data_IF_612926220874
#
_entry.id   IF_612926220874
#
_cell.length_a   1.000
_cell.length_b   1.000
_cell.length_c   1.000
_cell.angle_alpha   90.00
_cell.angle_beta   90.00
_cell.angle_gamma   90.00
#
_symmetry.space_group_name_H-M   'P 1'
#
loop_
_entity.id
_entity.type
_entity.pdbx_description
1 polymer ?
#
# COMPACT_ATOMS: atom_id res chain seq x y z
N UNK A 1 -39.22 27.72 -18.99
CA UNK A 1 -38.08 28.26 -19.49
C UNK A 1 -37.07 27.07 -18.48
N UNK A 2 -36.62 26.23 -19.41
CA UNK A 2 -35.53 25.29 -18.98
C UNK A 2 -34.38 25.62 -17.58
N UNK A 3 -34.34 25.28 -16.81
CA UNK A 3 -33.32 25.46 -16.08
C UNK A 3 -31.97 25.35 -16.42
N UNK A 4 -31.30 25.66 -16.85
CA UNK A 4 -29.89 25.14 -16.83
C UNK A 4 -28.92 24.89 -15.78
N UNK A 5 -28.99 23.25 -16.11
CA UNK A 5 -28.85 22.37 -14.69
C UNK A 5 -26.94 22.54 -15.12
N UNK A 6 -26.12 23.13 -14.34
CA UNK A 6 -25.01 23.57 -14.63
C UNK A 6 -24.23 22.36 -14.30
N UNK A 7 -23.60 21.74 -15.59
CA UNK A 7 -22.87 20.66 -15.53
C UNK A 7 -21.89 20.59 -14.46
N UNK A 8 -21.77 20.15 -13.78
CA UNK A 8 -20.54 19.67 -12.84
C UNK A 8 -19.19 18.78 -13.45
N UNK A 9 -17.85 19.66 -13.40
CA UNK A 9 -17.06 19.40 -13.98
C UNK A 9 -16.81 17.90 -13.27
N UNK A 10 -15.89 17.12 -14.42
CA UNK A 10 -15.92 15.37 -13.49
C UNK A 10 -14.87 15.94 -12.29
N UNK A 11 -13.87 16.43 -12.23
CA UNK A 11 -13.07 16.94 -11.02
C UNK A 11 -14.35 17.18 -9.62
N UNK A 12 -15.45 17.78 -9.88
CA UNK A 12 -15.76 17.97 -8.79
C UNK A 12 -16.54 16.68 -8.33
N UNK A 13 -17.33 16.32 -9.53
CA UNK A 13 -17.89 14.71 -9.23
C UNK A 13 -16.88 13.74 -8.45
N UNK A 14 -15.77 13.63 -8.98
CA UNK A 14 -14.90 12.84 -8.60
C UNK A 14 -14.32 13.06 -6.53
N UNK A 15 -14.98 14.60 -6.24
CA UNK A 15 -14.68 15.07 -5.27
C UNK A 15 -16.06 14.65 -4.13
N UNK A 16 -17.34 14.91 -5.28
CA UNK A 16 -18.07 14.59 -4.27
C UNK A 16 -18.60 12.84 -4.05
N UNK A 17 -18.21 11.69 -5.01
CA UNK A 17 -17.69 11.16 -4.58
C UNK A 17 -17.23 10.33 -3.03
N UNK A 18 -15.90 10.99 -2.87
CA UNK A 18 -14.98 10.87 -2.14
C UNK A 18 -15.73 11.60 -0.72
N UNK A 19 -16.73 12.39 -0.70
CA UNK A 19 -17.54 12.64 0.36
C UNK A 19 -18.35 11.93 0.51
N UNK A 20 -19.11 11.93 -0.53
CA UNK A 20 -20.18 10.69 -0.21
C UNK A 20 -19.52 9.27 0.66
N UNK A 21 -18.76 8.42 -0.04
CA UNK A 21 -18.04 7.75 0.41
C UNK A 21 -17.61 7.76 2.03
N UNK A 22 -17.20 8.81 2.20
CA UNK A 22 -16.85 9.58 3.87
C UNK A 22 -18.16 9.44 4.55
N UNK A 23 -19.02 9.64 4.48
CA UNK A 23 -20.05 9.96 4.87
C UNK A 23 -20.90 8.62 5.27
N UNK A 24 -20.68 7.44 4.02
CA UNK A 24 -21.08 6.13 4.26
C UNK A 24 -20.09 5.76 5.29
N UNK A 25 -19.08 5.80 5.42
CA UNK A 25 -17.75 5.38 6.35
C UNK A 25 -18.22 5.62 7.29
N UNK A 26 -18.38 6.77 7.89
CA UNK A 26 -18.47 7.07 9.29
C UNK A 26 -20.19 6.78 9.64
N UNK A 27 -21.15 6.06 8.72
CA UNK A 27 -22.04 5.19 9.48
C UNK A 27 -21.37 4.03 9.91
N UNK A 28 -20.64 3.34 10.00
CA UNK A 28 -19.95 1.79 10.22
C UNK A 28 -18.82 2.12 10.81
N UNK A 29 -18.50 3.12 11.20
CA UNK A 29 -16.96 3.80 12.43
C UNK A 29 -16.24 3.23 11.46
N UNK A 30 -15.65 3.71 10.27
CA UNK A 30 -14.73 3.21 9.34
C UNK A 30 -13.89 4.44 9.30
N UNK A 31 -12.42 4.52 9.19
CA UNK A 31 -11.97 5.71 9.46
C UNK A 31 -12.02 7.07 8.24
N UNK A 32 -12.41 7.94 7.71
CA UNK A 32 -12.59 8.69 6.40
C UNK A 32 -11.29 8.16 5.28
N UNK A 33 -11.26 8.24 4.36
CA UNK A 33 -10.40 8.32 3.22
C UNK A 33 -10.08 9.71 2.79
N UNK A 34 -8.86 9.71 2.47
CA UNK A 34 -7.79 10.70 2.13
C UNK A 34 -7.64 10.89 0.64
N UNK A 35 -7.72 12.03 -0.47
CA UNK A 35 -7.50 11.86 -1.56
C UNK A 35 -6.11 11.62 -1.74
N UNK A 36 -5.88 10.55 -2.74
CA UNK A 36 -4.39 10.61 -3.41
C UNK A 36 -4.15 10.54 -4.77
N UNK A 37 -3.76 11.99 -5.02
CA UNK A 37 -3.77 12.39 -6.80
C UNK A 37 -3.15 10.97 -7.52
N UNK A 38 -2.21 10.48 -7.20
CA UNK A 38 -1.99 9.16 -7.74
C UNK A 38 -2.90 8.37 -8.14
N UNK A 39 -3.52 7.58 -7.41
CA UNK A 39 -4.35 6.75 -7.32
C UNK A 39 -5.52 7.58 -8.44
N UNK A 40 -6.09 8.59 -7.96
CA UNK A 40 -7.23 9.45 -9.07
C UNK A 40 -6.03 9.47 -10.98
N UNK A 41 -5.19 9.73 -10.98
CA UNK A 41 -4.28 9.41 -12.05
C UNK A 41 -4.49 8.50 -12.69
N UNK A 42 -4.02 7.35 -11.87
CA UNK A 42 -4.07 6.13 -12.60
C UNK A 42 -5.95 5.44 -12.92
N UNK A 43 -6.67 6.02 -12.09
CA UNK A 43 -8.08 6.08 -12.20
C UNK A 43 -8.84 6.70 -13.38
N UNK A 44 -8.58 7.46 -13.83
CA UNK A 44 -8.58 8.59 -14.46
C UNK A 44 -8.08 7.87 -16.32
N UNK A 45 -6.99 7.34 -15.95
CA UNK A 45 -6.44 6.64 -17.08
C UNK A 45 -7.11 5.49 -17.25
N UNK A 46 -7.33 4.38 -16.72
CA UNK A 46 -8.13 3.38 -16.96
C UNK A 46 -9.51 3.56 -17.17
N UNK A 47 -10.39 5.02 -16.70
CA UNK A 47 -11.73 5.04 -17.21
C UNK A 47 -11.52 5.57 -18.57
N UNK A 48 -10.58 6.30 -19.05
CA UNK A 48 -10.77 6.71 -20.12
C UNK A 48 -10.16 5.19 -21.42
N UNK A 49 -9.45 4.79 -21.04
CA UNK A 49 -9.27 3.70 -21.70
C UNK A 49 -10.18 2.69 -21.90
N UNK A 50 -11.33 2.19 -20.85
CA UNK A 50 -12.83 1.97 -20.94
C UNK A 50 -13.72 2.49 -21.58
N UNK A 51 -13.80 3.96 -21.92
CA UNK A 51 -14.57 4.54 -22.25
C UNK A 51 -14.00 5.01 -23.95
N UNK A 52 -13.03 4.50 -24.25
CA UNK A 52 -12.44 5.06 -25.87
C UNK A 52 -13.15 3.18 -26.36
N UNK A 53 -12.91 1.92 -25.18
CA UNK A 53 -12.98 0.80 -26.18
C UNK A 53 -14.96 0.23 -25.96
N UNK A 54 -14.88 0.92 -25.10
CA UNK A 54 -16.92 0.96 -24.43
C UNK A 54 -16.73 -0.57 -23.94
N UNK A 55 -15.81 -0.76 -23.20
CA UNK A 55 -15.89 -2.33 -22.01
C UNK A 55 -15.10 -1.63 -20.49
N UNK A 56 -16.22 -2.28 -20.32
CA UNK A 56 -16.43 -2.31 -18.44
C UNK A 56 -15.86 -3.21 -17.91
N UNK A 57 -14.48 -3.23 -17.32
CA UNK A 57 -13.45 -4.16 -16.71
C UNK A 57 -12.64 -3.47 -16.20
N UNK A 58 -12.38 -4.77 -14.86
CA UNK A 58 -10.98 -4.13 -13.91
C UNK A 58 -9.38 -3.94 -15.19
N UNK A 59 -9.13 -5.14 -16.12
CA UNK A 59 -8.32 -5.42 -16.74
C UNK A 59 -8.88 -5.32 -18.41
N UNK A 60 -8.03 -4.33 -18.68
CA UNK A 60 -8.29 -4.15 -20.57
C UNK A 60 -6.87 -4.77 -21.30
N UNK A 61 -7.31 -5.65 -22.28
CA UNK A 61 -6.44 -6.38 -23.03
C UNK A 61 -4.91 -5.22 -23.68
N UNK A 62 -3.99 -5.81 -23.01
CA UNK A 62 -2.63 -4.91 -23.65
C UNK A 62 -2.30 -3.98 -22.48
N UNK A 63 -3.41 -3.64 -21.22
CA UNK A 63 -3.29 -2.39 -20.35
C UNK A 63 -2.07 -3.53 -19.50
N UNK A 64 -1.38 -2.64 -17.86
CA UNK A 64 -0.76 -3.09 -17.18
C UNK A 64 -2.02 -3.21 -16.03
N UNK A 65 -1.10 -4.31 -14.97
CA UNK A 65 -2.50 -4.98 -14.24
C UNK A 65 -2.90 -3.36 -13.09
N UNK A 66 -3.79 -4.19 -12.61
CA UNK A 66 -4.23 -2.90 -11.67
C UNK A 66 -2.95 -2.16 -10.63
N UNK A 67 -2.44 -3.06 -9.64
CA UNK A 67 -1.34 -2.54 -8.98
C UNK A 67 -0.02 -1.86 -9.39
N UNK A 68 0.13 -2.16 -10.93
CA UNK A 68 1.01 -1.70 -11.76
C UNK A 68 0.73 -0.19 -12.03
N UNK A 69 -0.52 0.02 -12.88
CA UNK A 69 -0.95 1.10 -13.10
C UNK A 69 -1.21 1.99 -12.01
N UNK A 70 -1.32 1.92 -10.76
CA UNK A 70 -1.34 2.45 -9.64
C UNK A 70 0.20 3.25 -9.14
N UNK A 71 1.02 1.88 -9.31
CA UNK A 71 2.80 2.45 -9.26
C UNK A 71 3.38 3.21 -10.03
N UNK A 72 3.07 3.28 -11.48
CA UNK A 72 3.22 3.66 -12.07
C UNK A 72 2.89 5.33 -12.32
N UNK A 73 1.92 5.95 -11.77
CA UNK A 73 1.26 6.78 -10.94
C UNK A 73 2.60 7.15 -9.47
N UNK A 74 3.24 6.25 -9.03
CA UNK A 74 4.25 6.40 -8.02
C UNK A 74 3.01 6.45 -6.62
N UNK A 75 2.00 5.95 -6.63
CA UNK A 75 1.32 5.15 -5.50
C UNK A 75 2.25 4.20 -4.98
N UNK A 76 2.11 4.04 -3.80
CA UNK A 76 2.43 3.42 -2.73
C UNK A 76 1.77 2.83 -1.63
N UNK A 77 1.62 1.37 -1.21
CA UNK A 77 0.52 0.58 -0.77
C UNK A 77 0.88 -0.73 -0.70
N UNK A 78 0.30 -1.16 0.88
CA UNK A 78 0.37 -2.38 1.64
C UNK A 78 -0.63 -3.00 0.62
N UNK A 79 -1.89 -2.65 0.64
CA UNK A 79 -2.98 -3.30 -0.22
C UNK A 79 -3.92 -2.38 -0.66
N UNK A 80 -4.20 -3.24 -2.03
CA UNK A 80 -5.34 -2.11 -2.84
C UNK A 80 -6.63 -2.59 -3.36
N UNK A 81 -7.58 -2.23 -3.61
CA UNK A 81 -8.56 -2.48 -4.50
C UNK A 81 -8.79 -1.40 -5.45
N UNK A 82 -10.15 -1.88 -6.55
CA UNK A 82 -10.74 -1.24 -7.62
C UNK A 82 -12.21 -1.45 -7.42
N UNK A 83 -13.06 -0.22 -7.52
CA UNK A 83 -14.42 -0.32 -8.19
C UNK A 83 -14.07 0.04 -9.69
N UNK A 84 -14.81 0.05 -10.74
CA UNK A 84 -15.51 0.23 -11.73
C UNK A 84 -16.72 0.06 -12.15
N UNK A 85 -17.35 1.46 -13.17
CA UNK A 85 -18.77 2.06 -13.03
C UNK A 85 -19.05 2.85 -14.19
N UNK A 86 -20.02 2.32 -14.80
CA UNK A 86 -21.05 3.81 -15.76
C UNK A 86 -22.49 3.98 -15.24
N UNK A 87 -22.39 5.30 -15.80
CA UNK A 87 -23.76 5.83 -15.22
C UNK A 87 -23.85 7.47 -15.71
N UNK A 88 -25.29 8.02 -15.67
CA UNK A 88 -25.46 9.67 -16.40
C UNK A 88 -25.05 10.18 -15.64
N UNK A 89 -24.48 10.08 -14.08
CA UNK A 89 -23.98 10.74 -13.03
C UNK A 89 -23.69 10.56 -11.89
N UNK A 90 -23.23 11.25 -11.13
CA UNK A 90 -22.08 10.56 -10.01
C UNK A 90 -22.65 10.20 -9.30
N UNK A 91 -24.24 10.57 -8.50
CA UNK A 91 -25.22 9.98 -7.89
C UNK A 91 -25.45 8.54 -8.34
N UNK A 92 -25.57 8.67 -9.56
CA UNK A 92 -25.74 7.25 -9.90
C UNK A 92 -24.70 6.18 -9.70
N UNK A 93 -23.61 6.46 -9.90
CA UNK A 93 -22.65 6.00 -10.10
C UNK A 93 -22.39 5.16 -8.12
N UNK A 94 -22.12 6.16 -7.27
CA UNK A 94 -22.31 5.78 -5.93
C UNK A 94 -23.10 5.31 -5.87
N UNK A 95 -24.21 5.28 -5.97
CA UNK A 95 -25.51 4.99 -5.41
C UNK A 95 -25.32 3.01 -6.36
N UNK A 96 -24.80 2.61 -7.40
CA UNK A 96 -24.26 1.39 -7.89
C UNK A 96 -23.94 0.69 -7.17
N UNK A 97 -22.41 1.71 -7.18
CA UNK A 97 -21.44 0.86 -5.87
C UNK A 97 -22.01 0.16 -4.31
N UNK A 98 -22.78 1.47 -3.90
CA UNK A 98 -23.35 1.05 -2.76
C UNK A 98 -24.35 0.23 -2.60
N UNK A 99 -24.89 -0.04 -3.57
CA UNK A 99 -25.63 -1.56 -3.85
C UNK A 99 -25.38 -2.38 -4.17
N UNK A 100 -23.93 -2.88 -4.55
CA UNK A 100 -23.61 -4.16 -5.46
C UNK A 100 -22.52 -4.50 -3.90
N UNK A 101 -22.83 -5.56 -3.40
CA UNK A 101 -22.06 -6.32 -1.88
C UNK A 101 -20.41 -6.17 -2.38
N UNK A 102 -20.08 -6.47 -3.60
CA UNK A 102 -18.54 -6.45 -4.20
C UNK A 102 -18.45 -5.19 -3.80
N UNK A 103 -18.31 -4.36 -4.75
CA UNK A 103 -18.36 -2.33 -4.86
C UNK A 103 -18.12 -1.97 -3.15
N UNK A 104 -19.55 -2.11 -2.51
CA UNK A 104 -19.54 -1.72 -1.24
C UNK A 104 -18.50 -2.22 -0.27
N UNK A 105 -17.88 -3.54 -0.04
CA UNK A 105 -17.03 -4.09 0.52
C UNK A 105 -15.70 -3.46 0.45
N UNK A 106 -15.26 -2.62 -0.94
CA UNK A 106 -14.47 -2.15 -0.77
C UNK A 106 -14.53 -0.40 -0.40
N UNK A 107 -15.52 0.14 -0.49
CA UNK A 107 -16.17 1.48 -0.07
C UNK A 107 -15.53 1.11 1.40
N UNK A 108 -16.49 0.35 2.00
CA UNK A 108 -16.30 0.22 3.92
C UNK A 108 -15.57 -0.47 4.48
N UNK A 109 -13.97 -0.74 3.56
CA UNK A 109 -12.80 -1.83 4.13
C UNK A 109 -12.05 -0.70 5.05
N UNK A 110 -12.00 -0.97 6.31
CA UNK A 110 -11.77 0.36 7.37
C UNK A 110 -10.07 0.14 7.22
N UNK A 111 -9.42 -0.88 6.47
CA UNK A 111 -8.39 -0.72 5.88
C UNK A 111 -7.47 0.23 5.01
N UNK A 112 -8.59 0.57 4.25
CA UNK A 112 -7.95 1.38 3.17
C UNK A 112 -7.38 2.72 3.92
N UNK A 113 -7.14 3.45 3.46
CA UNK A 113 -6.91 4.83 4.32
C UNK A 113 -6.72 6.00 3.11
N UNK A 114 -6.33 5.52 1.65
CA UNK A 114 -6.52 6.22 0.56
C UNK A 114 -7.52 6.28 -0.66
N UNK A 115 -7.87 7.13 -1.04
CA UNK A 115 -9.04 6.81 -1.94
C UNK A 115 -8.33 7.80 -3.74
N UNK A 116 -8.75 7.56 -4.75
CA UNK A 116 -8.48 8.32 -5.88
C UNK A 116 -9.72 7.86 -6.72
N UNK A 117 -10.33 8.76 -6.96
CA UNK A 117 -11.55 8.97 -8.47
C UNK A 117 -10.99 9.24 -9.49
N UNK A 118 -11.72 8.75 -11.22
CA UNK A 118 -11.32 8.95 -12.28
C UNK A 118 -12.68 8.90 -13.03
N UNK A 119 -13.10 9.93 -13.59
CA UNK A 119 -14.29 10.36 -14.30
C UNK A 119 -13.89 10.60 -15.89
N UNK A 120 -14.57 10.24 -16.39
CA UNK A 120 -14.76 10.30 -18.03
C UNK A 120 -15.51 10.67 -18.47
N UNK A 121 -15.89 11.76 -19.48
CA UNK A 121 -17.15 11.36 -19.92
C UNK A 121 -17.10 11.05 -21.25
N UNK A 122 -18.03 10.54 -21.90
CA UNK A 122 -18.25 9.73 -23.46
C UNK A 122 -19.90 10.14 -23.75
N UNK A 123 -20.21 10.78 -24.97
CA UNK A 123 -21.11 11.22 -24.93
C UNK A 123 -22.10 11.72 -23.40
N UNK A 124 -22.93 10.83 -23.55
CA UNK A 124 -24.03 11.35 -22.31
C UNK A 124 -23.87 10.44 -20.95
N UNK A 125 -22.44 9.40 -20.79
CA UNK A 125 -22.38 8.45 -20.13
C UNK A 125 -20.93 8.78 -19.71
N UNK A 126 -21.24 8.65 -18.35
CA UNK A 126 -19.83 8.92 -17.65
C UNK A 126 -19.38 7.56 -17.79
N UNK A 127 -17.63 7.10 -17.37
CA UNK A 127 -17.10 6.08 -17.01
C UNK A 127 -16.49 6.30 -15.68
N UNK A 128 -16.20 5.01 -14.80
CA UNK A 128 -15.77 5.81 -13.76
C UNK A 128 -14.57 4.58 -12.87
N UNK A 129 -13.92 4.79 -12.32
CA UNK A 129 -12.81 4.20 -11.46
C UNK A 129 -13.00 4.69 -9.94
N UNK A 130 -13.16 4.09 -8.98
CA UNK A 130 -12.34 4.02 -7.82
C UNK A 130 -11.37 3.28 -7.05
N UNK A 131 -10.14 3.53 -7.06
CA UNK A 131 -8.94 3.40 -6.59
C UNK A 131 -8.94 3.60 -4.99
N UNK A 132 -8.81 2.42 -4.56
CA UNK A 132 -8.51 2.48 -2.56
C UNK A 132 -7.52 1.48 -2.24
N UNK A 133 -6.34 2.31 -1.43
CA UNK A 133 -5.41 1.77 -1.27
C UNK A 133 -4.97 2.15 0.49
N UNK A 134 -4.30 1.04 1.04
CA UNK A 134 -3.91 1.44 2.42
C UNK A 134 -2.05 2.41 1.63
N UNK A 135 -2.52 3.45 1.65
CA UNK A 135 -1.08 3.73 1.64
C UNK A 135 -0.03 3.75 2.04
N UNK A 136 1.11 3.87 2.23
CA UNK A 136 2.48 3.39 2.92
C UNK A 136 3.25 4.99 2.47
N UNK A 137 4.13 5.01 3.91
CA UNK A 137 5.18 6.54 3.69
C UNK A 137 6.41 5.86 2.72
N UNK A 138 6.84 6.74 1.83
CA UNK A 138 8.06 6.55 1.15
C UNK A 138 8.89 6.94 2.19
N UNK A 139 10.17 6.39 3.11
CA UNK A 139 10.97 6.16 4.02
C UNK A 139 12.34 5.77 3.38
N UNK A 140 13.32 6.71 3.72
CA UNK A 140 14.52 6.47 3.60
C UNK A 140 15.07 4.94 3.73
N UNK A 141 16.05 4.58 3.96
CA UNK A 141 16.69 2.86 4.27
C UNK A 141 16.69 3.10 5.37
N UNK A 142 17.27 4.25 5.99
CA UNK A 142 17.79 4.65 7.37
C UNK A 142 16.55 4.71 8.20
N UNK A 143 15.61 5.59 7.86
CA UNK A 143 14.26 5.80 8.56
C UNK A 143 13.23 4.68 8.60
N UNK A 144 13.46 3.70 7.52
CA UNK A 144 12.52 2.26 7.90
C UNK A 144 13.37 1.64 8.66
N UNK A 145 14.58 1.16 8.54
CA UNK A 145 15.17 0.68 9.34
C UNK A 145 14.98 0.85 11.23
N UNK A 146 15.52 2.49 11.29
CA UNK A 146 14.20 2.95 12.67
C UNK A 146 13.28 2.76 12.97
N UNK A 147 12.38 3.03 12.01
CA UNK A 147 11.02 2.19 11.96
C UNK A 147 10.69 0.70 12.92
N UNK A 148 11.43 0.46 12.15
CA UNK A 148 11.22 -1.62 12.11
C UNK A 148 12.10 -1.78 13.59
N UNK A 149 12.85 -0.34 14.52
CA UNK A 149 13.56 -0.76 15.38
C UNK A 149 12.42 -0.70 16.70
N UNK A 150 12.18 0.54 16.37
CA UNK A 150 10.86 0.83 17.25
C UNK A 150 9.91 -0.03 17.45
N UNK A 151 9.18 -0.57 16.13
CA UNK A 151 8.22 -1.62 16.02
C UNK A 151 9.12 -3.04 17.09
N UNK A 152 10.04 -3.46 16.78
CA UNK A 152 10.80 -4.46 17.57
C UNK A 152 10.89 -4.24 19.13
N UNK A 153 11.03 -2.92 19.63
CA UNK A 153 11.49 -2.64 20.77
C UNK A 153 9.94 -2.28 21.15
N UNK A 154 8.70 -2.07 20.69
CA UNK A 154 7.48 -1.89 21.53
C UNK A 154 6.56 -3.13 21.55
N UNK A 155 7.23 -4.11 20.61
CA UNK A 155 6.65 -5.37 20.43
C UNK A 155 7.07 -6.34 21.89
N UNK A 156 8.43 -6.24 22.12
CA UNK A 156 8.82 -6.82 23.23
C UNK A 156 7.94 -5.94 24.28
N UNK A 157 8.41 -5.19 24.51
CA UNK A 157 7.68 -4.14 25.89
C UNK A 157 6.36 -4.40 25.90
N UNK A 158 5.67 -4.62 24.99
CA UNK A 158 3.85 -5.32 25.02
C UNK A 158 4.16 -6.22 25.97
N UNK A 159 5.05 -7.07 25.80
CA UNK A 159 5.03 -8.89 26.33
C UNK A 159 5.85 -8.40 27.59
N UNK A 160 6.44 -7.82 28.41
CA UNK A 160 7.11 -7.48 29.02
C UNK A 160 9.02 -8.04 28.95
N UNK A 161 8.64 -8.03 27.73
CA UNK A 161 10.53 -8.71 27.70
C UNK A 161 11.23 -7.12 27.79
N UNK A 162 12.85 -7.62 27.87
CA UNK A 162 14.13 -6.73 27.89
C UNK A 162 14.18 -6.29 26.67
N UNK A 163 14.57 -5.01 26.18
CA UNK A 163 15.00 -4.43 25.00
C UNK A 163 15.59 -5.28 24.59
N UNK A 164 16.37 -5.82 23.07
CA UNK A 164 17.61 -5.83 21.96
C UNK A 164 18.11 -4.68 22.49
N UNK A 165 19.50 -4.85 21.92
CA UNK A 165 20.72 -4.30 21.27
C UNK A 165 20.27 -4.17 19.87
N UNK A 166 19.93 -3.09 19.46
CA UNK A 166 19.72 -2.24 18.02
C UNK A 166 21.33 -2.01 17.54
N UNK A 167 22.27 -2.73 16.22
CA UNK A 167 23.14 -2.19 15.83
C UNK A 167 22.97 -2.07 14.15
N UNK A 168 23.06 -0.43 13.47
CA UNK A 168 22.99 -0.45 12.49
C UNK A 168 24.44 -0.86 11.28
N UNK A 169 23.77 -1.86 10.72
CA UNK A 169 24.94 -2.30 9.75
C UNK A 169 24.84 -1.87 8.18
N UNK A 170 25.69 -1.09 7.83
CA UNK A 170 26.16 -0.25 5.77
C UNK A 170 26.07 -1.45 5.70
N UNK A 171 26.97 -2.68 5.69
CA UNK A 171 26.79 -4.05 5.45
C UNK A 171 25.97 -4.58 4.98
N UNK A 172 24.88 -4.78 5.41
CA UNK A 172 23.47 -5.33 5.62
C UNK A 172 22.58 -4.72 4.58
N UNK A 173 23.30 -3.56 4.90
CA UNK A 173 22.18 -2.61 3.74
C UNK A 173 22.40 -2.50 2.56
N UNK A 174 23.72 -2.58 2.33
CA UNK A 174 24.19 -3.12 0.48
C UNK A 174 24.26 -4.48 0.10
N UNK A 175 24.56 -5.32 0.98
CA UNK A 175 23.38 -6.22 0.79
C UNK A 175 22.02 -6.44 0.62
N UNK A 176 21.19 -6.18 0.88
CA UNK A 176 19.81 -5.55 1.09
C UNK A 176 19.64 -4.77 -0.20
N UNK A 177 20.82 -4.12 -0.78
CA UNK A 177 20.65 -3.27 -1.83
C UNK A 177 21.28 -4.20 -3.22
N UNK A 178 21.89 -5.14 -3.16
CA UNK A 178 22.31 -5.51 -4.26
C UNK A 178 21.58 -6.96 -4.95
N UNK A 179 20.18 -7.12 -3.29
CA UNK A 179 20.10 -8.74 -3.76
C UNK A 179 20.66 -9.59 -3.24
N UNK A 180 22.34 -10.35 -3.55
CA UNK A 180 22.35 -10.99 -2.84
C UNK A 180 22.19 -11.66 -0.98
N UNK A 181 21.28 -12.26 -1.45
CA UNK A 181 20.56 -13.20 -0.44
C UNK A 181 20.76 -14.56 0.00
N UNK A 182 22.08 -15.00 -0.04
CA UNK A 182 22.97 -15.69 0.24
C UNK A 182 22.86 -15.65 1.66
N UNK A 183 22.42 -16.37 2.96
CA UNK A 183 22.38 -16.26 4.22
C UNK A 183 24.13 -15.91 4.56
N UNK A 184 25.15 -16.57 3.81
CA UNK A 184 26.23 -17.00 4.49
C UNK A 184 27.04 -15.43 4.84
N UNK A 185 26.30 -14.66 3.39
CA UNK A 185 26.70 -12.82 3.22
C UNK A 185 26.06 -12.01 4.80
N UNK A 186 24.97 -12.27 5.05
CA UNK A 186 24.08 -11.42 6.26
C UNK A 186 25.04 -12.35 7.37
N UNK A 187 25.79 -13.30 7.36
CA UNK A 187 25.94 -14.23 9.01
C UNK A 187 27.32 -13.47 8.93
N UNK A 188 28.01 -13.48 7.90
CA UNK A 188 29.36 -12.44 7.91
C UNK A 188 29.86 -11.07 8.07
N UNK A 189 28.32 -10.46 8.09
CA UNK A 189 28.02 -9.59 8.23
C UNK A 189 28.10 -8.96 9.80
N UNK A 190 28.14 -9.90 11.05
CA UNK A 190 27.59 -10.04 12.18
C UNK A 190 29.49 -9.54 12.74
N UNK A 191 28.69 -8.68 13.67
CA UNK A 191 30.27 -8.03 14.51
C UNK A 191 30.51 -8.76 15.74
N UNK A 192 30.28 -10.01 15.66
CA UNK A 192 31.00 -11.27 16.84
C UNK A 192 31.21 -12.42 16.39
N UNK A 193 32.10 -13.30 15.86
CA UNK A 193 32.66 -14.66 15.62
C UNK A 193 31.98 -15.65 17.03
N UNK A 194 31.54 -16.89 16.92
CA UNK A 194 30.94 -17.70 18.08
C UNK A 194 29.54 -17.37 18.45
N UNK A 195 28.53 -16.41 17.96
CA UNK A 195 27.23 -16.21 18.62
C UNK A 195 26.43 -17.26 17.85
N UNK A 196 25.29 -18.03 18.62
CA UNK A 196 23.87 -17.99 17.87
C UNK A 196 23.62 -17.44 17.20
N UNK A 197 23.03 -17.30 16.19
CA UNK A 197 22.25 -16.00 14.80
C UNK A 197 21.56 -16.65 14.02
N UNK A 198 20.59 -15.82 13.94
CA UNK A 198 19.32 -16.26 12.66
C UNK A 198 19.17 -14.85 12.06
N UNK A 199 19.32 -15.31 10.99
CA UNK A 199 19.28 -14.45 9.71
C UNK A 199 17.46 -14.16 8.91
N UNK A 200 17.29 -13.42 8.65
CA UNK A 200 16.24 -12.87 7.90
C UNK A 200 16.00 -12.46 6.80
N UNK A 201 15.48 -12.61 5.71
CA UNK A 201 15.83 -11.72 4.55
C UNK A 201 14.06 -12.08 3.63
N UNK A 202 13.57 -10.89 3.92
CA UNK A 202 12.25 -10.71 3.29
C UNK A 202 12.12 -9.52 2.00
N UNK A 203 10.88 -9.41 1.68
CA UNK A 203 10.81 -8.01 1.44
C UNK A 203 8.92 -7.90 1.45
N UNK A 204 9.04 -6.54 2.13
CA UNK A 204 8.01 -5.59 2.80
C UNK A 204 7.57 -4.15 2.34
N UNK A 205 6.34 -4.12 1.66
CA UNK A 205 5.69 -2.52 1.42
C UNK A 205 5.75 -1.51 2.89
N UNK A 206 5.70 -2.01 4.21
CA UNK A 206 5.90 -1.30 4.96
C UNK A 206 6.83 -1.66 6.10
N UNK A 207 7.32 -0.90 7.39
CA UNK A 207 7.59 -1.18 8.31
C UNK A 207 7.19 -1.99 9.57
N UNK A 208 5.85 -1.79 9.24
CA UNK A 208 4.70 -2.28 10.17
C UNK A 208 4.43 -3.81 9.99
N UNK A 209 4.65 -4.46 8.71
CA UNK A 209 4.03 -5.63 7.97
C UNK A 209 5.47 -6.39 8.26
N UNK A 210 5.77 -6.92 9.55
CA UNK A 210 7.02 -7.43 9.48
C UNK A 210 6.57 -9.31 9.85
N UNK A 211 7.24 -10.27 9.12
CA UNK A 211 7.07 -11.39 9.21
C UNK A 211 6.45 -12.18 10.07
N UNK A 212 5.81 -13.12 10.30
CA UNK A 212 5.25 -13.98 11.85
C UNK A 212 6.68 -14.48 12.21
N UNK A 213 7.39 -15.01 11.26
CA UNK A 213 8.53 -15.96 11.84
C UNK A 213 9.61 -15.28 12.47
N UNK A 214 9.81 -13.96 11.78
CA UNK A 214 10.64 -12.77 12.67
C UNK A 214 9.97 -12.55 14.16
N UNK A 215 8.87 -12.05 14.06
CA UNK A 215 8.25 -11.42 15.12
C UNK A 215 8.04 -12.76 16.53
N UNK A 216 7.62 -14.06 16.03
CA UNK A 216 7.62 -14.94 17.03
C UNK A 216 9.54 -15.23 17.64
N UNK A 217 10.40 -14.96 16.70
CA UNK A 217 11.77 -15.19 17.24
C UNK A 217 12.14 -13.87 18.03
N UNK A 218 11.94 -12.98 17.79
CA UNK A 218 12.18 -11.59 18.60
C UNK A 218 11.25 -11.82 19.39
N UNK A 219 10.46 -12.24 19.95
CA UNK A 219 9.80 -12.71 21.78
C UNK A 219 10.00 -13.77 22.49
N UNK A 220 10.79 -14.76 21.61
CA UNK A 220 11.17 -16.03 21.67
C UNK A 220 12.80 -15.91 22.32
N UNK A 221 13.61 -14.98 22.14
CA UNK A 221 15.00 -14.63 22.67
C UNK A 221 14.79 -13.85 24.06
N UNK A 222 15.32 -14.38 25.27
CA UNK A 222 15.29 -14.07 26.76
C UNK A 222 16.06 -12.60 26.49
N UNK A 223 17.34 -12.32 25.64
CA UNK A 223 17.91 -11.07 25.84
C UNK A 223 18.45 -11.01 24.38
N UNK A 224 19.69 -10.05 23.75
CA UNK A 224 20.44 -10.20 22.85
C UNK A 224 20.22 -9.09 21.99
N UNK A 225 21.20 -9.00 21.13
CA UNK A 225 20.71 -7.95 19.62
C UNK A 225 20.63 -8.43 18.24
N UNK A 226 20.46 -7.37 17.38
CA UNK A 226 20.46 -7.40 15.86
C UNK A 226 20.74 -6.29 15.31
N UNK A 227 20.88 -7.00 13.95
CA UNK A 227 21.59 -5.96 13.10
C UNK A 227 20.45 -6.10 11.75
N UNK A 228 20.17 -4.86 11.76
CA UNK A 228 19.06 -4.55 10.24
C UNK A 228 20.07 -3.90 9.42
N UNK A 229 19.80 -4.03 8.19
CA UNK A 229 20.04 -3.89 6.57
C UNK A 229 18.38 -3.54 5.87
N UNK A 230 18.07 -2.38 4.98
CA UNK A 230 17.29 -2.33 4.45
C UNK A 230 17.48 -1.26 3.00
N UNK A 231 16.73 -2.05 2.17
CA UNK A 231 17.07 -1.38 0.85
C UNK A 231 15.39 -1.11 -0.05
N UNK A 232 15.01 -0.43 -0.18
CA UNK A 232 14.11 0.71 -1.32
C UNK A 232 14.05 -0.50 -2.66
N UNK A 233 13.95 -1.25 -2.80
CA UNK A 233 13.26 -2.20 -3.86
C UNK A 233 12.61 -1.35 -5.13
N UNK A 234 12.64 -0.91 -6.05
CA UNK A 234 12.10 -0.60 -6.97
C UNK A 234 11.09 -1.84 -7.59
N UNK A 235 10.00 -1.30 -7.91
CA UNK A 235 8.79 -2.44 -8.04
C UNK A 235 9.01 -3.46 -8.64
N UNK A 236 8.32 -4.54 -7.62
CA UNK A 236 8.75 -6.16 -8.12
C UNK A 236 7.40 -6.35 -9.27
N UNK A 237 7.47 -7.54 -9.86
CA UNK A 237 6.71 -7.91 -11.02
C UNK A 237 4.84 -7.63 -10.41
N UNK A 238 5.11 -7.08 -9.75
CA UNK A 238 3.15 -6.96 -8.67
C UNK A 238 3.47 -5.17 -9.17
N UNK A 239 3.99 -4.74 -9.03
CA UNK A 239 4.42 -3.12 -9.57
C UNK A 239 4.32 -2.32 -7.92
N UNK A 240 4.20 -2.98 -6.83
CA UNK A 240 4.36 -2.64 -5.60
C UNK A 240 5.87 -2.26 -5.14
N UNK A 241 5.63 -1.33 -4.73
CA UNK A 241 7.55 -0.59 -4.24
C UNK A 241 7.48 -1.18 -2.77
N UNK A 242 8.65 -2.29 -2.68
CA UNK A 242 8.66 -2.83 -1.39
C UNK A 242 10.56 -2.39 -0.77
N UNK A 243 10.35 -2.87 0.17
CA UNK A 243 11.87 -2.75 0.97
C UNK A 243 12.50 -4.06 1.11
N UNK A 244 13.59 -4.54 0.86
CA UNK A 244 14.19 -5.75 0.47
C UNK A 244 14.83 -5.61 1.84
N UNK A 245 15.04 -6.49 2.75
CA UNK A 245 14.99 -6.50 4.45
C UNK A 245 15.74 -7.38 4.58
N UNK A 246 17.49 -6.95 5.40
CA UNK A 246 18.17 -8.15 6.15
C UNK A 246 18.03 -8.22 7.63
N UNK A 247 17.72 -9.11 8.03
CA UNK A 247 18.11 -8.60 9.86
C UNK A 247 18.33 -9.95 10.04
N UNK A 248 19.54 -9.92 11.11
CA UNK A 248 20.65 -11.10 11.74
C UNK A 248 20.32 -10.74 13.25
N UNK A 249 19.65 -11.34 14.06
CA UNK A 249 19.20 -11.43 15.68
C UNK A 249 20.36 -12.65 15.93
N UNK A 250 20.79 -12.16 17.30
CA UNK A 250 22.16 -12.80 17.81
C UNK A 250 22.09 -12.81 19.31
N UNK A 251 22.44 -13.70 20.19
CA UNK A 251 22.70 -13.61 21.58
C UNK A 251 24.09 -14.28 21.95
#
# INVERSE_FOLDING_TARGET
>A
MASAQEITSTTEMERQILEWTNQERAKVNASPLTWDNRLAIAARLHSDEMAKQKNLTHQLPGEAKFTERLSLQGARFSAAAENVGFGDDAETLQSGWMHSPGHRTNLLNPAYNQMGVGIVRSGNQLWATEDFATGVARLSSEDFEEAVEKQIASLRKKHGLPAMEAVTSTQLRRIACTGDTAGGAAMAALPRRNMQAYSFNFTTPSSADLPNVLTKRVLEMPAGGYSIGACLSQAGNNGMSTYRVLIALYR
#
